data_IF_874815952243
#
_entry.id   IF_874815952243
#
_cell.length_a   1.000
_cell.length_b   1.000
_cell.length_c   1.000
_cell.angle_alpha   90.00
_cell.angle_beta   90.00
_cell.angle_gamma   90.00
#
_symmetry.space_group_name_H-M   'P 1'
#
loop_
_entity.id
_entity.type
_entity.pdbx_description
1 polymer ?
2 non-polymer ?
3 water ?
#
# COMPACT_ATOMS: atom_id res chain seq x y z
N UNK A 13 15.43 -24.94 9.03
CA UNK A 13 15.35 -25.73 10.25
C UNK A 13 15.32 -24.84 11.48
N UNK A 14 15.84 -23.63 11.32
CA UNK A 14 15.69 -22.58 12.31
C UNK A 14 14.78 -21.51 11.75
N UNK A 15 15.18 -20.25 11.88
CA UNK A 15 14.37 -19.14 11.39
C UNK A 15 14.41 -19.09 9.86
N UNK A 16 13.26 -18.89 9.25
CA UNK A 16 13.16 -18.82 7.80
C UNK A 16 12.70 -17.41 7.41
N UNK A 17 13.31 -16.83 6.38
CA UNK A 17 12.87 -15.54 5.86
C UNK A 17 12.35 -15.76 4.43
N UNK A 18 11.18 -15.20 4.14
CA UNK A 18 10.64 -15.26 2.78
C UNK A 18 10.48 -13.83 2.30
N UNK A 19 11.38 -13.38 1.44
CA UNK A 19 11.28 -12.02 0.91
C UNK A 19 10.41 -11.94 -0.34
N UNK A 20 9.68 -10.84 -0.49
CA UNK A 20 8.92 -10.58 -1.70
C UNK A 20 9.73 -9.65 -2.61
N UNK A 21 9.50 -9.69 -3.94
CA UNK A 21 10.27 -8.79 -4.81
C UNK A 21 10.10 -7.31 -4.41
N UNK A 22 8.99 -6.98 -3.74
CA UNK A 22 8.74 -5.60 -3.32
C UNK A 22 9.55 -5.17 -2.08
N UNK A 23 10.28 -6.10 -1.46
CA UNK A 23 11.10 -5.76 -0.31
C UNK A 23 10.54 -6.14 1.06
N UNK A 24 9.24 -6.42 1.13
CA UNK A 24 8.65 -6.91 2.37
C UNK A 24 9.04 -8.37 2.59
N UNK A 25 8.80 -8.90 3.79
CA UNK A 25 9.18 -10.29 4.05
C UNK A 25 8.36 -10.92 5.17
N UNK A 26 8.32 -12.25 5.19
CA UNK A 26 7.77 -13.02 6.32
C UNK A 26 8.94 -13.70 7.01
N UNK A 27 8.93 -13.71 8.35
CA UNK A 27 10.04 -14.31 9.09
C UNK A 27 9.52 -15.05 10.31
N UNK A 28 10.07 -16.24 10.55
CA UNK A 28 9.71 -17.05 11.69
C UNK A 28 10.17 -18.48 11.51
N UNK A 29 9.91 -19.31 12.52
CA UNK A 29 10.20 -20.73 12.43
C UNK A 29 8.99 -21.42 11.80
N UNK A 30 9.25 -22.37 10.91
CA UNK A 30 8.19 -23.09 10.20
C UNK A 30 7.79 -24.38 10.93
N UNK A 31 6.63 -24.93 10.57
CA UNK A 31 6.22 -26.25 11.10
C UNK A 31 6.79 -27.41 10.28
N UNK A 32 6.46 -28.64 10.68
CA UNK A 32 6.98 -29.83 10.03
C UNK A 32 6.67 -29.92 8.53
N UNK A 33 5.63 -29.20 8.11
CA UNK A 33 5.24 -29.15 6.71
C UNK A 33 5.90 -27.96 6.00
N UNK A 34 6.78 -27.27 6.72
CA UNK A 34 7.48 -26.11 6.17
C UNK A 34 6.57 -24.92 5.97
N UNK A 35 5.58 -24.77 6.85
CA UNK A 35 4.63 -23.67 6.77
C UNK A 35 4.89 -22.60 7.83
N UNK A 36 4.73 -21.33 7.43
CA UNK A 36 4.83 -20.21 8.35
C UNK A 36 3.64 -20.18 9.32
N UNK A 37 3.65 -21.06 10.30
CA UNK A 37 2.52 -21.19 11.23
C UNK A 37 2.99 -21.11 12.68
N UNK A 38 2.38 -20.22 13.46
CA UNK A 38 2.75 -20.05 14.86
C UNK A 38 2.34 -18.71 15.45
N UNK A 39 2.81 -18.44 16.68
CA UNK A 39 2.40 -17.24 17.41
C UNK A 39 3.52 -16.21 17.42
N UNK A 40 4.66 -16.59 16.87
CA UNK A 40 5.83 -15.71 16.83
C UNK A 40 6.31 -15.51 15.39
N UNK A 41 5.36 -15.35 14.47
CA UNK A 41 5.66 -15.06 13.06
C UNK A 41 5.54 -13.56 12.84
N UNK A 42 6.27 -13.00 11.87
CA UNK A 42 6.16 -11.57 11.58
C UNK A 42 6.16 -11.25 10.11
N UNK A 43 5.37 -10.26 9.71
CA UNK A 43 5.59 -9.60 8.43
C UNK A 43 6.44 -8.35 8.68
N UNK A 44 7.47 -8.14 7.87
CA UNK A 44 8.33 -6.97 8.01
C UNK A 44 8.22 -6.14 6.75
N UNK A 45 7.86 -4.87 6.91
CA UNK A 45 7.71 -3.96 5.78
C UNK A 45 9.03 -3.71 5.05
N UNK A 46 8.99 -3.05 3.88
CA UNK A 46 10.25 -2.84 3.13
C UNK A 46 11.29 -1.95 3.81
N UNK A 47 10.94 -1.25 4.89
CA UNK A 47 11.96 -0.50 5.61
C UNK A 47 12.86 -1.42 6.45
N UNK A 48 12.49 -2.69 6.50
CA UNK A 48 13.22 -3.69 7.31
C UNK A 48 13.25 -3.29 8.80
N UNK A 49 12.22 -2.59 9.25
CA UNK A 49 12.14 -2.14 10.64
C UNK A 49 10.73 -2.26 11.18
N UNK A 50 9.76 -1.77 10.40
CA UNK A 50 8.36 -1.81 10.80
C UNK A 50 7.79 -3.21 10.61
N UNK A 51 7.14 -3.74 11.63
CA UNK A 51 6.70 -5.14 11.59
C UNK A 51 5.33 -5.40 12.23
N UNK A 52 4.63 -6.40 11.71
CA UNK A 52 3.41 -6.90 12.33
C UNK A 52 3.72 -8.29 12.90
N UNK A 53 3.72 -8.41 14.22
CA UNK A 53 4.24 -9.61 14.87
C UNK A 53 3.15 -10.32 15.65
N UNK A 54 3.09 -11.63 15.49
CA UNK A 54 2.11 -12.40 16.24
C UNK A 54 1.71 -13.68 15.54
N UNK A 55 0.40 -13.87 15.39
CA UNK A 55 -0.15 -15.16 14.98
C UNK A 55 -0.41 -15.27 13.48
N UNK A 56 0.31 -16.19 12.84
CA UNK A 56 0.14 -16.46 11.40
C UNK A 56 -0.18 -17.94 11.17
N UNK A 57 -1.00 -18.22 10.18
CA UNK A 57 -1.21 -19.60 9.73
C UNK A 57 -0.84 -19.74 8.25
N UNK A 58 0.19 -20.54 7.98
CA UNK A 58 0.73 -20.76 6.64
C UNK A 58 1.04 -19.44 5.92
N UNK A 59 1.65 -18.52 6.65
CA UNK A 59 2.04 -17.24 6.09
C UNK A 59 0.96 -16.17 6.14
N UNK A 60 -0.26 -16.57 6.47
CA UNK A 60 -1.39 -15.64 6.51
C UNK A 60 -1.54 -15.01 7.89
N UNK A 61 -1.60 -13.68 7.94
CA UNK A 61 -1.71 -12.96 9.20
C UNK A 61 -3.09 -13.14 9.88
N UNK A 62 -3.09 -13.75 11.05
CA UNK A 62 -4.32 -13.88 11.84
C UNK A 62 -4.40 -12.75 12.86
N UNK A 63 -3.29 -12.53 13.55
CA UNK A 63 -3.20 -11.43 14.51
C UNK A 63 -1.78 -10.90 14.54
N UNK A 64 -1.56 -9.79 13.82
CA UNK A 64 -0.28 -9.11 13.79
C UNK A 64 -0.31 -7.82 14.59
N UNK A 65 0.52 -7.74 15.62
CA UNK A 65 0.62 -6.56 16.45
C UNK A 65 1.77 -5.68 15.96
N UNK A 66 1.59 -4.37 16.01
CA UNK A 66 2.62 -3.46 15.50
C UNK A 66 3.88 -3.61 16.34
N UNK A 67 5.01 -3.78 15.65
CA UNK A 67 6.29 -4.03 16.32
C UNK A 67 7.43 -3.39 15.55
N UNK A 68 8.62 -3.37 16.18
CA UNK A 68 9.82 -2.88 15.52
C UNK A 68 10.91 -3.95 15.52
N UNK A 69 11.50 -4.21 14.37
CA UNK A 69 12.62 -5.15 14.29
C UNK A 69 13.88 -4.46 14.84
N UNK A 70 14.23 -4.76 16.08
CA UNK A 70 15.31 -4.06 16.75
C UNK A 70 16.69 -4.52 16.28
N UNK A 71 16.84 -5.83 16.11
CA UNK A 71 18.09 -6.39 15.62
C UNK A 71 17.89 -7.79 15.11
N UNK A 72 18.89 -8.28 14.39
CA UNK A 72 18.90 -9.63 13.89
C UNK A 72 20.25 -10.23 14.22
N UNK A 73 20.25 -11.46 14.75
CA UNK A 73 21.50 -12.12 15.06
C UNK A 73 21.53 -13.49 14.41
N UNK A 74 22.45 -13.68 13.48
CA UNK A 74 22.53 -14.92 12.71
C UNK A 74 21.17 -15.32 12.16
N UNK A 75 20.46 -14.33 11.60
CA UNK A 75 19.16 -14.60 10.99
C UNK A 75 18.00 -14.62 11.98
N UNK A 76 18.29 -14.50 13.27
CA UNK A 76 17.26 -14.56 14.30
C UNK A 76 16.81 -13.15 14.69
N UNK A 77 15.57 -12.78 14.34
CA UNK A 77 15.10 -11.40 14.58
C UNK A 77 14.71 -11.14 16.03
N UNK A 78 14.97 -9.92 16.49
CA UNK A 78 14.49 -9.54 17.79
C UNK A 78 13.42 -8.47 17.61
N UNK A 79 12.19 -8.80 18.00
CA UNK A 79 11.08 -7.86 17.89
C UNK A 79 10.74 -7.24 19.22
N UNK A 80 10.34 -5.97 19.18
CA UNK A 80 9.89 -5.27 20.36
C UNK A 80 8.54 -4.64 19.99
N UNK A 81 7.49 -4.99 20.73
CA UNK A 81 6.16 -4.51 20.38
C UNK A 81 6.05 -2.99 20.58
N UNK A 82 5.34 -2.33 19.67
CA UNK A 82 5.04 -0.91 19.82
C UNK A 82 3.95 -0.71 20.87
N UNK A 83 3.94 0.47 21.51
CA UNK A 83 2.89 0.73 22.50
C UNK A 83 1.51 0.74 21.84
N UNK A 84 0.48 0.40 22.61
CA UNK A 84 -0.87 0.46 22.10
C UNK A 84 -1.50 -0.87 21.75
N UNK A 85 -2.68 -0.82 21.15
CA UNK A 85 -3.43 -2.01 20.79
C UNK A 85 -3.62 -2.15 19.28
N UNK A 86 -2.73 -1.54 18.50
CA UNK A 86 -2.78 -1.68 17.05
C UNK A 86 -2.56 -3.14 16.67
N UNK A 87 -3.64 -3.82 16.27
CA UNK A 87 -3.53 -5.16 15.70
C UNK A 87 -4.12 -5.22 14.28
N UNK A 88 -3.54 -6.07 13.44
CA UNK A 88 -3.96 -6.21 12.05
C UNK A 88 -4.17 -7.69 11.71
N UNK A 89 -4.97 -7.94 10.69
CA UNK A 89 -5.20 -9.30 10.21
C UNK A 89 -5.31 -9.28 8.68
N UNK A 90 -5.05 -10.43 8.05
CA UNK A 90 -5.26 -10.59 6.63
C UNK A 90 -6.74 -10.27 6.40
N UNK A 91 -7.05 -9.30 5.55
CA UNK A 91 -8.41 -8.76 5.43
C UNK A 91 -8.63 -8.36 3.97
N UNK A 92 -8.41 -9.31 3.08
CA UNK A 92 -8.42 -9.03 1.65
C UNK A 92 -9.80 -8.56 1.19
N UNK A 93 -9.83 -7.54 0.33
CA UNK A 93 -11.09 -6.95 -0.10
C UNK A 93 -11.89 -7.90 -1.01
N UNK A 94 -13.19 -7.66 -1.14
CA UNK A 94 -14.01 -8.38 -2.11
C UNK A 94 -14.50 -7.37 -3.15
N UNK A 95 -15.45 -7.76 -3.99
CA UNK A 95 -15.96 -6.83 -4.99
C UNK A 95 -16.75 -5.67 -4.35
N UNK A 96 -17.29 -5.89 -3.14
CA UNK A 96 -18.09 -4.87 -2.47
C UNK A 96 -17.61 -4.50 -1.04
N UNK A 97 -16.67 -5.25 -0.49
CA UNK A 97 -16.15 -4.91 0.83
C UNK A 97 -14.69 -4.49 0.75
N UNK A 98 -14.43 -3.20 0.93
CA UNK A 98 -13.09 -2.65 0.80
C UNK A 98 -12.19 -3.02 1.97
N UNK A 99 -12.78 -3.22 3.15
CA UNK A 99 -12.03 -3.43 4.39
C UNK A 99 -12.98 -3.71 5.56
N UNK A 100 -12.53 -4.55 6.50
CA UNK A 100 -13.26 -4.77 7.75
C UNK A 100 -13.11 -3.58 8.69
N UNK A 101 -12.05 -2.79 8.51
CA UNK A 101 -11.89 -1.57 9.30
C UNK A 101 -11.35 -0.42 8.46
N UNK A 102 -12.27 0.28 7.78
CA UNK A 102 -11.96 1.36 6.87
C UNK A 102 -11.14 2.51 7.47
N UNK A 103 -11.29 2.73 8.78
CA UNK A 103 -10.64 3.87 9.43
C UNK A 103 -9.35 3.50 10.18
N UNK A 104 -8.92 2.26 10.05
CA UNK A 104 -7.67 1.81 10.66
C UNK A 104 -6.55 1.99 9.64
N UNK A 105 -5.67 3.00 9.85
CA UNK A 105 -4.61 3.32 8.88
C UNK A 105 -3.54 2.24 8.82
N UNK A 106 -2.74 2.26 7.74
CA UNK A 106 -1.59 1.39 7.68
C UNK A 106 -0.44 2.12 8.38
N UNK A 107 0.23 1.46 9.34
CA UNK A 107 1.23 2.14 10.18
C UNK A 107 2.50 2.52 9.41
N UNK A 108 2.85 1.73 8.40
CA UNK A 108 4.05 2.04 7.59
C UNK A 108 3.76 3.28 6.74
N UNK A 109 2.59 3.28 6.12
CA UNK A 109 2.13 4.39 5.30
C UNK A 109 1.97 5.68 6.12
N UNK A 110 1.43 5.56 7.34
CA UNK A 110 1.17 6.71 8.20
C UNK A 110 2.42 7.51 8.54
N UNK A 111 3.56 6.83 8.54
CA UNK A 111 4.81 7.49 8.85
C UNK A 111 5.42 8.12 7.61
N UNK A 112 4.84 7.85 6.44
CA UNK A 112 5.50 8.31 5.21
C UNK A 112 4.74 9.31 4.35
N UNK A 113 3.41 9.28 4.40
CA UNK A 113 2.63 10.17 3.55
C UNK A 113 1.47 10.78 4.32
N UNK A 114 0.99 11.92 3.84
CA UNK A 114 -0.26 12.50 4.32
C UNK A 114 -1.05 13.04 3.15
N UNK A 115 -2.34 13.28 3.38
CA UNK A 115 -3.20 13.87 2.36
C UNK A 115 -3.40 15.36 2.65
N UNK A 116 -3.24 16.20 1.62
CA UNK A 116 -3.53 17.63 1.72
C UNK A 116 -4.04 18.15 0.36
N UNK A 117 -4.40 19.44 0.29
CA UNK A 117 -4.86 19.97 -0.98
C UNK A 117 -3.69 19.92 -1.96
N UNK A 118 -3.94 19.37 -3.14
CA UNK A 118 -2.90 19.25 -4.18
C UNK A 118 -2.34 20.61 -4.57
N UNK A 119 -1.11 20.63 -5.05
CA UNK A 119 -0.50 21.84 -5.60
C UNK A 119 -0.91 22.04 -7.06
N UNK A 120 -1.41 20.98 -7.69
CA UNK A 120 -1.97 21.08 -9.04
C UNK A 120 -3.34 21.75 -8.94
N UNK A 121 -3.50 22.84 -9.69
CA UNK A 121 -4.72 23.64 -9.62
C UNK A 121 -5.95 22.84 -10.05
N UNK A 122 -7.04 22.98 -9.28
CA UNK A 122 -8.30 22.30 -9.58
C UNK A 122 -8.14 20.79 -9.69
N UNK A 123 -7.30 20.22 -8.82
CA UNK A 123 -7.03 18.79 -8.85
C UNK A 123 -7.56 18.09 -7.61
N UNK A 124 -7.96 18.88 -6.61
CA UNK A 124 -8.51 18.33 -5.37
C UNK A 124 -7.44 18.02 -4.34
N UNK A 125 -7.58 16.89 -3.66
CA UNK A 125 -6.57 16.47 -2.72
C UNK A 125 -5.41 15.78 -3.43
N UNK A 126 -4.25 15.80 -2.78
CA UNK A 126 -3.07 15.13 -3.29
C UNK A 126 -2.43 14.32 -2.18
N UNK A 127 -1.39 13.57 -2.53
CA UNK A 127 -0.63 12.77 -1.57
C UNK A 127 0.77 13.37 -1.43
N UNK A 128 1.20 13.58 -0.19
CA UNK A 128 2.47 14.26 0.07
C UNK A 128 3.37 13.39 0.94
N UNK A 129 4.68 13.48 0.76
CA UNK A 129 5.62 12.73 1.59
C UNK A 129 5.85 13.44 2.93
N UNK A 130 6.02 12.67 4.00
CA UNK A 130 6.35 13.23 5.32
C UNK A 130 7.85 13.31 5.50
N UNK A 131 8.59 12.70 4.57
CA UNK A 131 9.99 12.38 4.82
C UNK A 131 10.83 12.50 3.55
N UNK A 132 12.09 12.86 3.72
CA UNK A 132 13.04 12.81 2.61
C UNK A 132 13.48 11.36 2.45
N UNK A 133 13.29 10.78 1.26
CA UNK A 133 13.73 9.40 1.05
C UNK A 133 14.41 9.24 -0.30
N UNK A 134 15.10 8.12 -0.48
CA UNK A 134 15.81 7.87 -1.72
C UNK A 134 14.95 7.21 -2.79
N UNK A 135 15.58 6.90 -3.94
CA UNK A 135 14.90 6.24 -5.06
C UNK A 135 14.35 4.88 -4.68
N UNK A 136 13.28 4.45 -5.35
CA UNK A 136 12.72 3.11 -5.15
C UNK A 136 12.14 2.83 -3.77
N UNK A 137 11.66 3.87 -3.11
CA UNK A 137 11.08 3.71 -1.78
C UNK A 137 9.57 3.54 -1.83
N UNK A 138 9.06 2.47 -1.25
CA UNK A 138 7.62 2.26 -1.15
C UNK A 138 7.06 3.29 -0.18
N UNK A 139 6.06 4.06 -0.61
CA UNK A 139 5.56 5.15 0.23
C UNK A 139 4.13 4.93 0.73
N UNK A 140 3.30 4.30 -0.10
CA UNK A 140 1.87 4.27 0.10
C UNK A 140 1.26 3.07 -0.58
N UNK A 141 0.11 2.60 -0.08
CA UNK A 141 -0.57 1.42 -0.67
C UNK A 141 -1.86 1.78 -1.39
N UNK A 142 -2.10 1.06 -2.48
CA UNK A 142 -3.32 1.28 -3.24
C UNK A 142 -4.18 0.04 -3.09
N UNK A 143 -4.93 -0.01 -1.99
CA UNK A 143 -5.93 -1.06 -1.80
C UNK A 143 -7.29 -0.55 -2.28
N UNK A 144 -8.19 -1.48 -2.60
CA UNK A 144 -9.54 -1.13 -2.94
C UNK A 144 -10.36 -2.38 -3.17
N UNK A 145 -11.62 -2.21 -3.57
CA UNK A 145 -12.43 -3.39 -3.93
C UNK A 145 -11.90 -3.99 -5.23
N UNK A 146 -12.24 -5.25 -5.45
CA UNK A 146 -11.72 -6.02 -6.58
C UNK A 146 -12.83 -6.38 -7.58
N UNK A 147 -12.83 -5.71 -8.71
CA UNK A 147 -13.83 -5.96 -9.74
C UNK A 147 -13.16 -6.36 -11.06
N UNK A 148 -13.93 -6.87 -12.01
CA UNK A 148 -13.39 -7.33 -13.28
C UNK A 148 -13.17 -6.18 -14.25
N UNK A 149 -12.31 -6.40 -15.25
CA UNK A 149 -12.10 -5.42 -16.31
C UNK A 149 -13.38 -5.15 -17.08
N UNK A 150 -14.19 -6.18 -17.26
CA UNK A 150 -15.45 -6.03 -17.97
C UNK A 150 -16.38 -5.07 -17.23
N UNK A 151 -16.54 -5.27 -15.92
CA UNK A 151 -17.35 -4.37 -15.11
C UNK A 151 -16.88 -2.91 -15.23
N UNK A 152 -15.57 -2.70 -15.20
CA UNK A 152 -14.99 -1.38 -15.32
C UNK A 152 -15.18 -0.80 -16.72
N UNK A 153 -14.68 -1.52 -17.72
CA UNK A 153 -14.69 -1.04 -19.10
C UNK A 153 -16.12 -0.93 -19.66
N UNK A 154 -17.08 -1.54 -18.98
CA UNK A 154 -18.48 -1.49 -19.42
C UNK A 154 -19.35 -0.70 -18.44
N UNK A 155 -18.92 0.49 -18.07
CA UNK A 155 -19.73 1.38 -17.24
C UNK A 155 -19.32 2.83 -17.44
N UNK A 156 -20.17 3.74 -16.93
CA UNK A 156 -19.92 5.19 -17.00
C UNK A 156 -18.47 5.53 -16.63
N UNK A 157 -17.82 6.33 -17.48
CA UNK A 157 -16.46 6.82 -17.26
C UNK A 157 -16.35 7.47 -15.88
N UNK A 158 -17.39 8.19 -15.49
CA UNK A 158 -17.41 8.95 -14.24
C UNK A 158 -17.30 8.07 -12.99
N UNK A 159 -17.49 6.76 -13.15
CA UNK A 159 -17.34 5.80 -12.06
C UNK A 159 -15.90 5.35 -11.89
N UNK A 160 -15.04 5.78 -12.81
CA UNK A 160 -13.69 5.24 -12.91
C UNK A 160 -12.55 6.20 -12.57
N UNK A 161 -12.83 7.19 -11.73
CA UNK A 161 -11.80 8.11 -11.28
C UNK A 161 -10.75 7.41 -10.43
N UNK A 162 -11.13 6.33 -9.76
CA UNK A 162 -10.24 5.62 -8.83
C UNK A 162 -9.85 4.19 -9.21
N UNK A 163 -10.14 3.78 -10.45
CA UNK A 163 -9.84 2.43 -10.90
C UNK A 163 -8.39 2.24 -11.36
N UNK A 164 -7.76 1.19 -10.82
CA UNK A 164 -6.38 0.85 -11.17
C UNK A 164 -6.27 -0.63 -11.45
N UNK A 165 -5.88 -0.99 -12.67
CA UNK A 165 -5.70 -2.38 -13.06
C UNK A 165 -4.65 -3.07 -12.17
N UNK A 166 -4.99 -4.25 -11.65
CA UNK A 166 -4.09 -4.99 -10.77
C UNK A 166 -3.31 -6.00 -11.59
N UNK A 167 -4.06 -6.83 -12.31
CA UNK A 167 -3.49 -7.83 -13.19
C UNK A 167 -4.46 -8.14 -14.31
N UNK A 168 -4.26 -9.29 -14.96
CA UNK A 168 -5.10 -9.70 -16.08
C UNK A 168 -6.53 -10.04 -15.67
N UNK A 169 -6.73 -10.36 -14.39
CA UNK A 169 -8.04 -10.78 -13.92
C UNK A 169 -8.77 -9.70 -13.11
N UNK A 170 -8.04 -8.72 -12.59
CA UNK A 170 -8.56 -7.86 -11.54
C UNK A 170 -8.27 -6.36 -11.68
N UNK A 171 -9.30 -5.54 -11.44
CA UNK A 171 -9.14 -4.10 -11.28
C UNK A 171 -9.46 -3.66 -9.84
N UNK A 172 -8.58 -2.85 -9.26
CA UNK A 172 -8.79 -2.26 -7.92
C UNK A 172 -9.56 -0.93 -8.05
N UNK A 173 -10.56 -0.71 -7.19
CA UNK A 173 -11.28 0.57 -7.16
C UNK A 173 -11.46 1.10 -5.73
N UNK A 174 -11.57 2.42 -5.60
CA UNK A 174 -11.97 3.06 -4.34
C UNK A 174 -13.19 3.91 -4.66
N UNK A 175 -14.38 3.28 -4.66
CA UNK A 175 -15.61 3.97 -5.08
C UNK A 175 -16.15 4.89 -3.98
N UNK A 176 -17.09 5.75 -4.31
CA UNK A 176 -17.79 6.55 -3.31
C UNK A 176 -18.41 5.61 -2.27
N UNK A 177 -18.39 5.98 -0.98
CA UNK A 177 -17.84 7.22 -0.39
C UNK A 177 -16.41 7.02 0.11
N UNK A 178 -15.81 5.91 -0.26
CA UNK A 178 -14.46 5.58 0.22
C UNK A 178 -13.37 6.46 -0.36
N UNK A 179 -13.70 7.28 -1.35
CA UNK A 179 -12.73 8.24 -1.91
C UNK A 179 -12.54 9.45 -1.00
N UNK A 180 -13.25 9.45 0.12
CA UNK A 180 -13.13 10.47 1.14
C UNK A 180 -12.37 9.91 2.32
N UNK A 181 -11.37 10.68 2.77
CA UNK A 181 -10.51 10.26 3.87
C UNK A 181 -11.31 10.06 5.16
N UNK A 182 -12.41 10.80 5.29
CA UNK A 182 -13.26 10.66 6.47
C UNK A 182 -13.97 9.29 6.53
N UNK A 183 -14.05 8.59 5.39
CA UNK A 183 -14.74 7.30 5.33
C UNK A 183 -13.75 6.16 5.12
N UNK A 184 -12.62 6.45 4.51
CA UNK A 184 -11.63 5.41 4.27
C UNK A 184 -10.22 5.97 4.28
N UNK A 185 -9.41 5.47 5.22
CA UNK A 185 -8.00 5.85 5.31
C UNK A 185 -7.08 4.65 5.60
N UNK A 186 -7.59 3.44 5.39
CA UNK A 186 -6.76 2.23 5.56
C UNK A 186 -5.55 2.23 4.63
N UNK A 187 -5.71 2.81 3.43
CA UNK A 187 -4.63 2.99 2.45
C UNK A 187 -4.88 4.34 1.78
N UNK A 188 -3.85 4.94 1.19
CA UNK A 188 -4.02 6.31 0.63
C UNK A 188 -3.51 6.48 -0.80
N UNK A 189 -3.11 5.38 -1.45
CA UNK A 189 -2.51 5.45 -2.77
C UNK A 189 -3.39 6.09 -3.82
N UNK A 190 -4.70 6.02 -3.61
CA UNK A 190 -5.66 6.60 -4.55
C UNK A 190 -5.72 8.13 -4.47
N UNK A 191 -4.92 8.72 -3.59
CA UNK A 191 -4.89 10.18 -3.47
C UNK A 191 -3.75 10.82 -4.28
N UNK A 192 -2.88 9.98 -4.84
CA UNK A 192 -1.78 10.49 -5.67
C UNK A 192 -2.34 11.00 -7.00
N UNK A 193 -2.05 12.26 -7.30
CA UNK A 193 -2.49 12.87 -8.56
C UNK A 193 -1.56 12.52 -9.73
N UNK A 194 -1.95 12.92 -10.94
CA UNK A 194 -1.20 12.61 -12.14
C UNK A 194 -0.15 13.67 -12.51
N UNK A 195 0.96 13.24 -13.11
CA UNK A 195 1.93 14.16 -13.73
C UNK A 195 2.70 13.49 -14.85
N UNK A 196 3.10 14.27 -15.86
CA UNK A 196 3.92 13.76 -16.95
C UNK A 196 5.40 13.82 -16.59
N UNK A 197 5.70 14.42 -15.44
CA UNK A 197 7.02 14.34 -14.84
C UNK A 197 6.88 13.79 -13.42
N UNK A 198 6.39 12.53 -13.32
CA UNK A 198 6.06 12.02 -11.99
C UNK A 198 7.31 11.72 -11.16
N UNK A 199 7.19 11.71 -9.84
CA UNK A 199 8.31 11.28 -9.02
C UNK A 199 8.09 9.85 -8.49
N UNK A 200 6.91 9.27 -8.74
CA UNK A 200 6.61 7.87 -8.37
C UNK A 200 5.99 7.06 -9.51
N UNK A 201 5.93 5.75 -9.29
CA UNK A 201 5.22 4.83 -10.18
C UNK A 201 4.33 3.95 -9.30
N UNK A 202 3.30 3.36 -9.90
CA UNK A 202 2.57 2.27 -9.27
C UNK A 202 3.40 1.01 -9.42
N UNK A 203 3.45 0.17 -8.39
CA UNK A 203 4.25 -1.05 -8.46
C UNK A 203 3.50 -2.20 -7.75
N UNK A 204 3.78 -3.44 -8.12
CA UNK A 204 3.15 -4.59 -7.45
C UNK A 204 3.55 -4.62 -5.96
N UNK A 205 2.66 -5.12 -5.11
CA UNK A 205 2.97 -5.23 -3.68
C UNK A 205 2.14 -6.35 -3.03
N UNK A 206 2.80 -7.18 -2.21
CA UNK A 206 2.10 -8.27 -1.52
C UNK A 206 1.93 -7.82 -0.06
N UNK A 207 0.70 -7.47 0.35
CA UNK A 207 0.51 -6.81 1.66
C UNK A 207 -0.08 -7.84 2.62
N UNK A 208 0.41 -7.88 3.87
CA UNK A 208 -0.08 -8.91 4.81
C UNK A 208 -1.53 -8.67 5.22
N UNK A 209 -1.97 -7.42 5.17
CA UNK A 209 -3.38 -7.10 5.45
C UNK A 209 -4.23 -7.13 4.19
N UNK A 210 -3.80 -6.38 3.17
CA UNK A 210 -4.62 -6.22 1.95
C UNK A 210 -4.43 -7.30 0.90
N UNK A 211 -3.38 -8.12 1.03
CA UNK A 211 -3.14 -9.13 0.01
C UNK A 211 -2.44 -8.54 -1.22
N UNK A 212 -2.58 -9.18 -2.39
CA UNK A 212 -1.89 -8.64 -3.56
C UNK A 212 -2.53 -7.32 -3.99
N UNK A 213 -1.75 -6.24 -4.02
CA UNK A 213 -2.29 -4.95 -4.44
C UNK A 213 -1.23 -4.19 -5.22
N UNK A 214 -1.41 -2.87 -5.38
CA UNK A 214 -0.32 -2.06 -5.92
C UNK A 214 0.13 -1.07 -4.86
N UNK A 215 1.33 -0.53 -5.01
CA UNK A 215 1.82 0.49 -4.09
C UNK A 215 2.35 1.67 -4.89
N UNK A 216 2.62 2.78 -4.19
CA UNK A 216 3.28 3.92 -4.80
C UNK A 216 4.76 3.80 -4.43
N UNK A 217 5.64 3.81 -5.43
CA UNK A 217 7.07 3.70 -5.19
C UNK A 217 7.81 4.87 -5.85
N UNK A 218 8.67 5.56 -5.10
CA UNK A 218 9.40 6.70 -5.68
C UNK A 218 10.31 6.25 -6.83
N UNK A 219 10.47 7.13 -7.82
CA UNK A 219 11.39 6.87 -8.92
C UNK A 219 12.74 7.44 -8.56
N UNK A 220 12.77 8.33 -7.58
CA UNK A 220 14.00 9.01 -7.25
C UNK A 220 13.88 9.62 -5.87
N UNK A 221 14.92 10.35 -5.46
CA UNK A 221 14.89 11.09 -4.21
C UNK A 221 13.70 12.06 -4.14
N UNK A 222 13.00 12.06 -3.02
CA UNK A 222 11.91 13.00 -2.80
C UNK A 222 12.12 13.66 -1.44
N UNK A 223 11.74 14.92 -1.33
CA UNK A 223 11.94 15.66 -0.09
C UNK A 223 10.72 15.53 0.82
N UNK A 224 10.89 15.87 2.09
CA UNK A 224 9.76 16.01 3.01
C UNK A 224 8.78 17.06 2.46
N UNK A 225 7.48 16.75 2.53
CA UNK A 225 6.43 17.64 2.04
C UNK A 225 6.39 17.87 0.52
N UNK A 226 7.09 17.01 -0.22
CA UNK A 226 6.99 17.04 -1.68
C UNK A 226 5.74 16.28 -2.10
N UNK A 227 4.98 16.82 -3.06
CA UNK A 227 3.80 16.09 -3.55
C UNK A 227 4.25 14.86 -4.33
N UNK A 228 3.58 13.73 -4.07
CA UNK A 228 3.86 12.48 -4.78
C UNK A 228 2.94 12.35 -5.99
N UNK A 229 3.51 12.16 -7.16
CA UNK A 229 2.72 11.99 -8.37
C UNK A 229 3.11 10.72 -9.15
N UNK A 230 2.17 10.25 -9.97
CA UNK A 230 2.41 9.09 -10.82
C UNK A 230 1.82 9.42 -12.20
N UNK A 231 2.39 8.85 -13.26
CA UNK A 231 1.81 9.03 -14.59
C UNK A 231 0.66 8.03 -14.76
N UNK A 232 -0.55 8.54 -14.94
CA UNK A 232 -1.73 7.68 -15.00
C UNK A 232 -1.74 6.79 -16.24
N UNK A 233 -1.08 7.24 -17.30
CA UNK A 233 -0.92 6.43 -18.50
C UNK A 233 -2.21 6.00 -19.19
N UNK A 234 -3.04 6.97 -19.53
CA UNK A 234 -4.22 6.70 -20.33
C UNK A 234 -3.85 6.55 -21.80
N UNK A 247 -10.91 11.52 -20.57
CA UNK A 247 -10.91 12.34 -19.35
C UNK A 247 -10.41 13.76 -19.64
N UNK A 248 -11.24 14.77 -19.40
CA UNK A 248 -10.97 16.14 -19.83
C UNK A 248 -9.67 16.73 -19.27
N UNK A 249 -9.65 16.94 -17.95
CA UNK A 249 -8.51 17.53 -17.23
C UNK A 249 -7.16 17.02 -17.71
N UNK A 250 -7.13 15.76 -18.14
CA UNK A 250 -5.92 15.07 -18.55
C UNK A 250 -5.47 15.56 -19.93
N UNK A 251 -6.38 15.53 -20.89
CA UNK A 251 -6.07 15.97 -22.25
C UNK A 251 -5.67 17.44 -22.33
N UNK A 252 -6.19 18.24 -21.41
CA UNK A 252 -5.77 19.64 -21.28
C UNK A 252 -4.33 19.71 -20.79
N UNK A 253 -4.04 19.03 -19.68
CA UNK A 253 -2.71 19.03 -19.09
C UNK A 253 -1.70 18.51 -20.10
N UNK A 254 -2.12 17.54 -20.90
CA UNK A 254 -1.30 17.01 -21.99
C UNK A 254 -0.85 18.14 -22.94
N UNK A 255 -1.81 18.95 -23.37
CA UNK A 255 -1.51 20.10 -24.23
C UNK A 255 -0.58 21.09 -23.54
N UNK A 256 -0.78 21.26 -22.23
CA UNK A 256 0.03 22.19 -21.44
C UNK A 256 1.48 21.72 -21.33
N UNK A 257 1.67 20.42 -21.37
CA UNK A 257 2.98 19.80 -21.16
C UNK A 257 3.82 19.70 -22.44
N UNK A 258 3.19 19.39 -23.56
CA UNK A 258 3.88 19.29 -24.84
C UNK A 258 4.55 20.61 -25.20
N UNK A 259 3.90 21.71 -24.84
CA UNK A 259 4.48 23.04 -24.99
C UNK A 259 5.70 23.19 -24.09
#
# INVERSE_FOLDING_TARGET
GSSGSSGKDNIRHGVCWIYYPDGGSLVGEVNEDGEMTGEKIAYVYPDERTALYGKFIDGEMIEGKLATLMSTEEGRPHFELMPGNSVYHFDKSTSSCISTNALLPDPYESERVYVAESLISSAGEGLFSKVAVGPNTVMSFYNGVRITHQEVDSRDWALNGNTLSLDEETVIDVPEPYNHVSKYCASLGHKANHSFTPNCIYDMFVHPRFGPIKCIRTLRAVEADEELTVAYGYDHSPPGKSGPEAPEWYQVELKAFQATQQK
#
